data_IF_177692931626
#
_entry.id   IF_177692931626
#
_cell.length_a   1.000
_cell.length_b   1.000
_cell.length_c   1.000
_cell.angle_alpha   90.00
_cell.angle_beta   90.00
_cell.angle_gamma   90.00
#
_symmetry.space_group_name_H-M   'P 1'
#
loop_
_entity.id
_entity.type
_entity.pdbx_description
1 polymer ?
#
# COMPACT_ATOMS: atom_id res chain seq x y z
N UNK A 1 -24.82 68.13 -34.76
CA UNK A 1 -23.45 67.30 -34.38
C UNK A 1 -23.73 67.21 -33.12
N UNK A 2 -24.32 65.52 -32.79
CA UNK A 2 -24.26 64.57 -31.43
C UNK A 2 -22.72 64.30 -31.34
N UNK A 3 -22.17 64.14 -30.02
CA UNK A 3 -20.43 63.82 -30.07
C UNK A 3 -21.07 62.37 -29.20
N UNK A 4 -20.93 61.44 -29.64
CA UNK A 4 -21.09 60.03 -29.15
C UNK A 4 -19.29 59.70 -28.15
N UNK A 5 -20.18 60.03 -26.82
CA UNK A 5 -19.02 59.26 -25.86
C UNK A 5 -19.16 58.03 -25.66
N UNK A 6 -18.07 57.18 -26.56
CA UNK A 6 -17.76 55.78 -25.74
C UNK A 6 -17.13 55.48 -24.73
N UNK A 7 -17.87 55.22 -24.13
CA UNK A 7 -17.46 54.74 -22.29
C UNK A 7 -17.25 53.46 -22.56
N UNK A 8 -15.83 53.21 -22.19
CA UNK A 8 -14.64 52.03 -22.34
C UNK A 8 -14.97 51.63 -20.51
N UNK A 9 -15.76 50.57 -20.69
CA UNK A 9 -15.80 49.64 -19.00
C UNK A 9 -14.45 48.85 -19.39
N UNK A 10 -13.56 48.95 -18.24
CA UNK A 10 -12.65 48.45 -17.88
C UNK A 10 -13.09 47.74 -17.26
N UNK A 11 -13.20 46.27 -17.13
CA UNK A 11 -13.38 44.65 -16.36
C UNK A 11 -12.05 44.78 -16.01
N UNK A 12 -11.40 45.14 -14.72
CA UNK A 12 -10.50 44.54 -14.07
C UNK A 12 -10.74 42.92 -12.90
N UNK A 13 -10.21 41.95 -14.30
CA UNK A 13 -10.44 40.73 -13.86
C UNK A 13 -9.79 40.15 -12.72
N UNK A 14 -10.33 40.30 -11.30
CA UNK A 14 -9.77 39.79 -10.06
C UNK A 14 -9.30 38.66 -10.24
N UNK A 15 -8.11 38.40 -10.44
CA UNK A 15 -7.64 36.46 -10.40
C UNK A 15 -6.81 36.17 -8.90
N UNK A 16 -8.42 35.73 -8.39
CA UNK A 16 -7.81 35.49 -6.86
C UNK A 16 -7.14 34.14 -7.04
N UNK A 17 -6.00 34.03 -7.00
CA UNK A 17 -4.95 33.05 -6.95
C UNK A 17 -5.49 32.40 -5.56
N UNK A 18 -6.42 31.22 -5.20
CA UNK A 18 -6.73 30.53 -4.41
C UNK A 18 -5.49 29.64 -4.31
N UNK A 19 -4.60 29.60 -3.19
CA UNK A 19 -3.69 28.63 -2.88
C UNK A 19 -4.20 27.98 -2.02
N UNK A 20 -4.53 26.45 -2.81
CA UNK A 20 -4.91 25.31 -2.63
C UNK A 20 -4.01 24.78 -1.28
N UNK A 21 -4.09 25.12 -0.33
CA UNK A 21 -2.93 24.23 0.83
C UNK A 21 -3.34 22.72 0.66
N UNK A 22 -2.46 22.12 0.22
CA UNK A 22 -2.48 20.79 -0.33
C UNK A 22 -2.53 20.28 1.16
N UNK A 23 -3.10 19.71 1.97
CA UNK A 23 -3.53 18.55 2.60
C UNK A 23 -3.30 17.97 2.59
N UNK A 24 -2.45 17.25 3.88
CA UNK A 24 -1.32 16.19 3.95
C UNK A 24 -2.41 15.16 4.11
N UNK A 25 -2.49 13.99 3.29
CA UNK A 25 -3.16 12.59 3.60
C UNK A 25 -2.45 12.37 5.27
N UNK A 26 -3.80 12.01 5.90
CA UNK A 26 -3.40 11.02 7.43
C UNK A 26 -2.76 9.74 6.59
N UNK A 27 -1.57 9.33 6.44
CA UNK A 27 -1.23 8.12 6.57
C UNK A 27 -1.67 7.00 7.63
N UNK A 28 -2.96 6.15 7.42
CA UNK A 28 -3.16 4.88 8.13
C UNK A 28 -2.18 3.76 8.10
N UNK A 29 -2.05 3.44 9.24
CA UNK A 29 -1.22 1.81 9.26
C UNK A 29 -2.01 0.88 10.07
N UNK A 30 -2.35 -0.30 9.50
CA UNK A 30 -3.00 -1.66 10.44
C UNK A 30 -2.06 -2.00 10.74
N UNK A 31 -1.78 -2.17 12.28
CA UNK A 31 -0.62 -2.54 12.60
C UNK A 31 -1.25 -3.84 12.76
N UNK A 32 -0.55 -5.33 13.82
CA UNK A 32 -1.23 -6.77 13.75
C UNK A 32 -1.99 -7.06 12.72
N UNK A 33 -2.09 -6.95 11.53
CA UNK A 33 -3.30 -6.92 10.82
C UNK A 33 -3.91 -8.53 10.38
N UNK A 34 -3.16 -8.65 10.66
CA UNK A 34 -3.64 -10.76 10.85
C UNK A 34 -4.47 -11.16 12.29
N UNK A 35 -4.09 -10.18 13.27
CA UNK A 35 -5.53 -10.13 14.36
C UNK A 35 -6.99 -9.68 14.04
N UNK A 36 -6.38 -9.29 12.45
CA UNK A 36 -8.48 -8.69 12.08
C UNK A 36 -9.03 -9.96 12.04
N UNK A 37 -10.73 -9.87 11.61
CA UNK A 37 -11.37 -10.91 11.43
C UNK A 37 -11.46 -11.22 9.93
N UNK A 38 -11.06 -9.98 9.05
CA UNK A 38 -10.31 -10.37 7.80
C UNK A 38 -9.17 -10.15 7.40
N UNK A 39 -7.91 -10.45 7.95
CA UNK A 39 -6.82 -9.90 7.32
C UNK A 39 -6.63 -9.71 5.96
N UNK A 40 -5.68 -8.31 5.60
CA UNK A 40 -5.28 -7.94 4.61
C UNK A 40 -6.90 -7.39 4.25
N UNK A 41 -7.65 -7.80 4.07
CA UNK A 41 -9.10 -7.58 3.10
C UNK A 41 -9.92 -6.08 4.03
N UNK A 42 -9.44 -6.19 5.56
CA UNK A 42 -10.22 -4.99 5.89
C UNK A 42 -9.43 -3.54 5.93
N UNK A 43 -8.20 -3.98 6.02
CA UNK A 43 -7.05 -3.09 5.97
C UNK A 43 -7.22 -2.28 3.80
N UNK A 44 -6.88 -3.42 3.33
CA UNK A 44 -7.26 -2.57 1.89
C UNK A 44 -8.42 -2.15 1.24
N UNK A 45 -9.65 -2.77 1.72
CA UNK A 45 -10.98 -2.23 1.87
C UNK A 45 -10.94 -0.69 2.35
N UNK A 46 -10.54 0.01 3.26
CA UNK A 46 -9.63 1.07 3.80
C UNK A 46 -9.13 1.80 2.61
N UNK A 47 -8.39 1.40 2.04
CA UNK A 47 -7.29 1.86 1.29
C UNK A 47 -6.17 2.56 2.20
N UNK A 48 -5.88 1.66 3.42
CA UNK A 48 -4.55 2.34 4.46
C UNK A 48 -3.32 2.11 3.54
N UNK A 49 -2.91 3.43 3.76
CA UNK A 49 -1.46 3.35 3.67
C UNK A 49 -0.36 2.11 3.57
N UNK A 50 -0.14 1.53 4.56
CA UNK A 50 0.37 0.55 5.75
C UNK A 50 -0.42 -1.00 6.34
N UNK A 51 0.48 -2.02 5.87
CA UNK A 51 -0.15 -3.17 6.62
C UNK A 51 0.85 -3.72 6.99
N UNK A 52 0.53 -4.55 8.32
CA UNK A 52 1.83 -5.32 9.09
C UNK A 52 1.11 -6.71 9.37
N UNK A 53 2.44 -7.34 8.95
CA UNK A 53 2.55 -8.56 9.21
C UNK A 53 3.61 -9.53 9.99
N UNK A 54 3.55 -10.06 11.41
CA UNK A 54 4.59 -10.67 11.52
C UNK A 54 4.46 -12.26 11.20
N UNK A 55 5.64 -12.15 11.00
CA UNK A 55 6.36 -13.18 10.20
C UNK A 55 7.44 -14.32 10.85
N UNK A 56 7.14 -15.52 11.00
CA UNK A 56 8.23 -16.86 11.53
C UNK A 56 8.20 -17.84 10.49
N UNK A 57 9.80 -17.88 10.32
CA UNK A 57 9.79 -18.91 9.72
C UNK A 57 10.04 -20.24 10.64
N UNK A 58 8.67 -21.09 10.50
CA UNK A 58 8.60 -22.16 10.89
C UNK A 58 8.36 -23.60 10.57
N UNK A 59 9.17 -24.54 10.21
CA UNK A 59 9.13 -25.79 10.00
C UNK A 59 9.07 -25.47 7.99
N UNK A 60 10.00 -24.57 7.71
CA UNK A 60 10.26 -24.31 6.10
C UNK A 60 8.85 -23.38 5.38
N UNK A 61 7.96 -22.96 6.73
CA UNK A 61 7.20 -22.44 5.84
C UNK A 61 7.04 -20.72 6.42
N UNK A 62 6.15 -19.67 5.78
CA UNK A 62 6.32 -18.18 6.60
C UNK A 62 5.16 -18.22 7.27
N UNK A 63 4.76 -18.57 8.23
CA UNK A 63 3.54 -18.33 9.39
C UNK A 63 3.56 -17.05 9.28
N UNK A 64 2.28 -16.56 9.91
CA UNK A 64 1.75 -15.60 10.62
C UNK A 64 1.49 -15.32 12.07
N UNK A 65 1.57 -14.36 12.73
CA UNK A 65 1.36 -14.37 14.30
C UNK A 65 2.31 -13.86 15.15
N UNK A 66 1.66 -13.36 16.49
CA UNK A 66 2.52 -12.13 17.43
C UNK A 66 3.49 -13.49 17.98
N UNK A 67 3.05 -14.50 18.37
CA UNK A 67 3.66 -15.46 19.56
C UNK A 67 3.83 -16.73 18.68
N UNK A 68 5.12 -17.59 18.72
CA UNK A 68 5.06 -19.05 18.28
C UNK A 68 3.79 -19.69 18.70
N UNK A 69 3.13 -19.46 20.13
CA UNK A 69 1.51 -20.43 20.02
C UNK A 69 1.03 -19.90 19.58
N UNK A 70 0.78 -18.70 18.99
CA UNK A 70 -0.72 -18.44 17.71
C UNK A 70 0.14 -19.04 16.66
N UNK A 71 0.57 -19.63 16.04
CA UNK A 71 1.12 -19.97 14.81
C UNK A 71 0.48 -21.50 14.22
N UNK A 72 -0.45 -20.94 12.89
CA UNK A 72 -1.60 -22.27 12.36
C UNK A 72 -0.57 -22.00 11.16
N UNK A 73 -0.89 -23.79 10.72
CA UNK A 73 -0.29 -24.44 9.49
C UNK A 73 -1.39 -23.70 8.34
N UNK A 74 -2.25 -22.88 8.31
CA UNK A 74 -3.52 -22.15 7.42
C UNK A 74 -2.81 -20.63 7.40
N UNK A 75 -2.28 -19.99 8.30
CA UNK A 75 -1.76 -18.69 8.26
C UNK A 75 -0.74 -18.90 7.95
N UNK A 76 -0.20 -18.36 6.36
CA UNK A 76 1.09 -18.39 5.79
C UNK A 76 1.06 -17.15 5.71
N UNK A 77 2.05 -16.06 5.50
CA UNK A 77 2.25 -14.91 4.70
C UNK A 77 1.56 -15.12 3.37
N UNK A 78 1.99 -16.09 2.41
CA UNK A 78 1.95 -15.99 1.49
C UNK A 78 0.13 -16.07 1.08
N UNK A 79 -0.71 -16.92 1.64
CA UNK A 79 -2.42 -16.95 1.42
C UNK A 79 -2.61 -15.73 1.91
N UNK A 80 -2.40 -14.82 2.92
CA UNK A 80 -2.96 -13.85 3.88
C UNK A 80 -2.12 -12.83 3.36
N UNK A 81 -1.58 -12.39 2.46
CA UNK A 81 -0.77 -11.22 2.12
C UNK A 81 -0.43 -11.48 0.50
N UNK A 82 0.55 -12.38 0.28
CA UNK A 82 1.10 -12.26 -1.14
C UNK A 82 0.41 -12.48 -2.08
N UNK A 83 -0.84 -13.86 -1.98
CA UNK A 83 -1.77 -14.20 -3.21
C UNK A 83 -2.71 -13.27 -3.42
N UNK A 84 -3.56 -12.79 -2.32
CA UNK A 84 -4.46 -11.29 -2.61
C UNK A 84 -4.04 -10.50 -3.39
N UNK A 85 -2.60 -9.54 -3.07
CA UNK A 85 -1.85 -8.56 -3.56
C UNK A 85 -1.10 -9.00 -5.36
N UNK A 86 -1.09 -10.43 -5.67
CA UNK A 86 -1.07 -10.63 -7.19
C UNK A 86 -2.07 -10.60 -7.83
N UNK A 87 -3.55 -11.41 -7.02
CA UNK A 87 -4.74 -11.49 -7.64
C UNK A 87 -4.98 -9.65 -8.21
N UNK A 88 -4.94 -9.18 -6.89
CA UNK A 88 -5.36 -7.54 -7.03
C UNK A 88 -4.45 -6.99 -8.07
N UNK A 89 -3.22 -6.98 -8.33
CA UNK A 89 -2.20 -6.26 -9.41
C UNK A 89 -2.70 -6.79 -10.39
N UNK A 90 -3.04 -8.12 -10.68
CA UNK A 90 -3.42 -8.00 -12.25
C UNK A 90 -5.15 -8.14 -12.71
N UNK A 91 -6.07 -7.56 -11.43
CA UNK A 91 -6.96 -7.05 -12.04
C UNK A 91 -7.05 -5.71 -12.06
N UNK A 92 -6.16 -4.78 -11.39
CA UNK A 92 -6.14 -3.44 -11.16
C UNK A 92 -5.18 -2.72 -12.05
N UNK A 93 -4.88 -3.48 -13.37
CA UNK A 93 -3.18 -2.62 -13.71
C UNK A 93 -2.05 -2.24 -13.64
N UNK A 94 -2.00 -3.41 -12.75
CA UNK A 94 -0.42 -3.55 -11.86
C UNK A 94 -0.29 -2.71 -10.86
N UNK A 95 -1.46 -2.19 -10.14
CA UNK A 95 -1.27 -1.55 -8.91
C UNK A 95 -2.09 -1.73 -7.80
N UNK A 96 -1.88 -1.84 -6.78
CA UNK A 96 -3.17 -1.90 -5.66
C UNK A 96 -4.22 -1.93 -5.48
N UNK A 97 -5.03 -0.39 -6.11
CA UNK A 97 -5.79 0.21 -6.25
C UNK A 97 -6.35 0.60 -7.66
N UNK A 98 -7.32 0.51 -8.22
CA UNK A 98 -7.13 0.60 -10.11
C UNK A 98 -7.51 2.56 -10.04
N UNK A 99 -8.30 2.75 -9.05
CA UNK A 99 -8.81 4.54 -9.19
C UNK A 99 -7.98 5.36 -8.31
N UNK A 100 -6.49 4.47 -7.75
CA UNK A 100 -5.71 5.20 -6.67
C UNK A 100 -4.54 5.55 -7.25
N UNK A 101 -3.90 6.55 -7.27
CA UNK A 101 -2.05 6.43 -7.48
C UNK A 101 -1.32 6.65 -6.21
N UNK A 102 -1.83 6.21 -5.30
CA UNK A 102 -1.33 5.64 -3.97
C UNK A 102 -1.12 4.10 -4.14
N UNK A 103 0.69 4.06 -3.12
CA UNK A 103 1.54 3.23 -3.24
C UNK A 103 1.14 2.42 -1.75
N UNK A 104 0.37 0.96 -2.01
CA UNK A 104 0.80 0.39 -0.53
C UNK A 104 1.67 -0.21 -0.18
N UNK A 105 2.08 -0.17 1.14
CA UNK A 105 2.94 -0.59 1.95
C UNK A 105 3.05 -1.70 2.82
N UNK A 106 3.51 -2.56 2.63
CA UNK A 106 3.69 -4.04 3.26
C UNK A 106 4.67 -4.02 4.23
N UNK A 107 4.36 -3.77 5.15
CA UNK A 107 5.31 -3.84 6.83
C UNK A 107 5.53 -5.71 7.13
N UNK A 108 6.83 -6.00 7.13
CA UNK A 108 7.21 -7.46 7.21
C UNK A 108 8.00 -7.29 8.89
N UNK A 109 7.07 -7.85 9.64
CA UNK A 109 8.51 -7.75 11.13
C UNK A 109 8.76 -9.18 11.27
N UNK A 110 9.99 -9.24 11.37
CA UNK A 110 10.56 -10.98 11.21
C UNK A 110 10.87 -11.08 13.04
N UNK A 111 9.47 -12.04 13.05
CA UNK A 111 9.49 -12.70 15.02
C UNK A 111 11.00 -14.06 14.84
N UNK A 112 11.37 -14.62 13.79
CA UNK A 112 11.95 -15.51 14.03
C UNK A 112 13.74 -15.42 13.14
N UNK A 113 14.54 -15.74 13.36
CA UNK A 113 15.88 -15.67 12.88
C UNK A 113 16.63 -14.89 11.43
N UNK A 114 16.52 -13.48 12.14
CA UNK A 114 16.43 -12.83 10.65
C UNK A 114 16.99 -13.09 9.70
N UNK A 115 18.11 -13.67 9.45
CA UNK A 115 18.67 -13.87 8.16
C UNK A 115 17.78 -15.34 7.60
N UNK A 116 17.23 -16.38 8.02
CA UNK A 116 16.90 -16.92 7.04
C UNK A 116 15.51 -16.29 6.90
N UNK A 117 14.81 -15.91 7.80
CA UNK A 117 13.74 -15.47 7.41
C UNK A 117 13.62 -14.37 6.44
N UNK A 118 14.27 -13.35 6.31
CA UNK A 118 14.57 -12.51 5.79
C UNK A 118 14.94 -13.28 4.09
N UNK A 119 15.85 -14.07 3.82
CA UNK A 119 15.83 -14.63 2.68
C UNK A 119 14.29 -15.55 2.22
N UNK A 120 13.90 -16.06 3.39
CA UNK A 120 12.89 -16.81 2.73
C UNK A 120 11.14 -15.52 2.38
N UNK A 121 11.67 -14.61 2.98
CA UNK A 121 10.71 -13.94 2.50
C UNK A 121 11.04 -13.13 1.22
N UNK A 122 12.45 -12.56 1.11
CA UNK A 122 13.00 -12.02 -0.57
C UNK A 122 12.85 -13.02 -1.03
N UNK A 123 12.89 -14.56 -1.06
CA UNK A 123 12.58 -16.16 -2.37
C UNK A 123 11.56 -15.65 -2.53
N UNK A 124 10.40 -15.53 -1.86
CA UNK A 124 8.81 -15.72 -1.57
C UNK A 124 8.05 -14.47 -2.14
N UNK A 125 8.84 -13.30 -2.37
CA UNK A 125 8.27 -12.09 -2.94
C UNK A 125 8.92 -11.99 -4.36
N UNK A 126 10.28 -12.26 -4.60
CA UNK A 126 10.80 -12.75 -5.87
C UNK A 126 9.78 -13.19 -7.27
N UNK A 127 9.52 -14.22 -6.59
CA UNK A 127 8.65 -15.13 -7.21
C UNK A 127 7.48 -13.85 -8.12
N UNK A 128 6.89 -12.71 -7.88
CA UNK A 128 6.15 -12.14 -8.36
C UNK A 128 6.84 -10.14 -8.61
N UNK A 129 7.63 -10.17 -9.57
CA UNK A 129 8.30 -9.04 -9.53
C UNK A 129 7.52 -7.86 -9.93
N UNK A 130 6.43 -8.03 -10.46
CA UNK A 130 5.06 -7.26 -11.21
C UNK A 130 4.43 -6.29 -10.38
N UNK A 131 4.33 -7.25 -8.83
CA UNK A 131 4.37 -6.49 -7.26
C UNK A 131 4.90 -6.07 -6.27
N UNK A 132 6.17 -6.62 -6.40
CA UNK A 132 7.47 -6.42 -5.38
C UNK A 132 8.35 -5.91 -5.68
N UNK A 133 8.75 -5.49 -7.12
CA UNK A 133 9.78 -4.57 -7.63
C UNK A 133 9.73 -3.27 -8.20
N UNK A 134 10.26 -2.67 -7.20
CA UNK A 134 9.93 -1.20 -8.07
C UNK A 134 10.99 -1.00 -8.83
N UNK A 135 12.04 -1.93 -9.74
CA UNK A 135 12.35 -1.43 -11.31
C UNK A 135 11.61 -2.12 -12.05
N UNK A 136 10.63 -2.99 -11.48
CA UNK A 136 10.14 -3.46 -12.56
C UNK A 136 8.62 -3.31 -12.85
N UNK A 137 8.13 -2.68 -12.06
CA UNK A 137 6.82 -2.14 -11.91
C UNK A 137 6.84 -0.79 -10.83
N UNK A 138 6.87 0.33 -11.21
CA UNK A 138 7.08 1.24 -10.22
C UNK A 138 5.93 1.72 -9.32
N UNK A 139 4.60 0.93 -9.61
CA UNK A 139 3.64 0.90 -8.79
C UNK A 139 3.52 -0.22 -7.85
N UNK A 140 4.60 -1.29 -7.91
CA UNK A 140 4.32 -2.11 -6.89
C UNK A 140 4.56 -1.68 -5.72
N UNK A 141 4.24 -2.75 -4.81
CA UNK A 141 4.25 -2.44 -2.89
C UNK A 141 5.31 -2.03 -2.51
N UNK A 142 5.43 -1.23 -1.68
CA UNK A 142 6.23 -0.83 -0.90
C UNK A 142 6.18 -2.41 0.42
N UNK A 143 7.95 -2.43 0.01
CA UNK A 143 8.30 -3.62 1.32
C UNK A 143 9.28 -3.16 2.15
N UNK A 144 8.96 -3.01 3.69
CA UNK A 144 9.81 -2.74 4.83
C UNK A 144 9.54 -3.73 5.39
N UNK A 145 10.78 -3.89 5.87
CA UNK A 145 11.19 -5.19 6.48
C UNK A 145 11.60 -4.61 8.29
N UNK A 146 11.08 -4.83 9.41
CA UNK A 146 11.41 -4.50 10.97
C UNK A 146 12.23 -5.35 11.73
#
# INVERSE_FOLDING_TARGET
MKKILKSWLLFAALCTCATAVAERPILIHSHNDYCRRAPFWQAYAQQVYSIEADVFLHGGKLLVGHEVEDLSPGMTFEALYVEPLVTLFGRNGGRAWKDSGEHLQLMVELKSATEPTLQAVAALLGRYPEVFDPAVNPEAVRIVVT
#
